data_IF_655734690624
#
_entry.id   IF_655734690624
#
_cell.length_a   1.000
_cell.length_b   1.000
_cell.length_c   1.000
_cell.angle_alpha   90.00
_cell.angle_beta   90.00
_cell.angle_gamma   90.00
#
_symmetry.space_group_name_H-M   'P 1'
#
loop_
_entity.id
_entity.type
_entity.pdbx_description
1 polymer ?
#
# COMPACT_ATOMS: atom_id res chain seq x y z
N UNK A 1 -23.95 65.36 -21.75
CA UNK A 1 -24.14 64.45 -20.32
C UNK A 1 -22.97 62.85 -21.38
N UNK A 2 -22.16 63.28 -21.06
CA UNK A 2 -20.85 62.01 -22.59
C UNK A 2 -20.53 60.88 -21.87
N UNK A 3 -21.25 59.91 -21.85
CA UNK A 3 -21.20 58.70 -21.41
C UNK A 3 -19.85 58.02 -21.56
N UNK A 4 -18.97 57.43 -19.75
CA UNK A 4 -17.82 57.30 -20.04
C UNK A 4 -17.54 55.73 -19.83
N UNK A 5 -16.38 55.19 -20.42
CA UNK A 5 -16.52 53.90 -20.89
C UNK A 5 -16.35 52.94 -19.77
N UNK A 6 -16.95 51.93 -19.68
CA UNK A 6 -17.07 50.74 -18.64
C UNK A 6 -15.89 50.46 -17.84
N UNK A 7 -14.83 49.79 -17.02
CA UNK A 7 -13.96 49.48 -16.90
C UNK A 7 -13.87 47.75 -17.43
N UNK A 8 -13.11 47.20 -18.29
CA UNK A 8 -12.38 46.24 -18.68
C UNK A 8 -12.48 45.38 -17.71
N UNK A 9 -13.09 44.31 -17.12
CA UNK A 9 -13.01 43.64 -16.36
C UNK A 9 -11.73 42.23 -16.46
N UNK A 10 -10.50 42.62 -16.56
CA UNK A 10 -9.83 41.42 -16.72
C UNK A 10 -9.82 40.28 -15.94
N UNK A 11 -10.90 39.16 -16.47
CA UNK A 11 -10.79 37.81 -16.01
C UNK A 11 -9.34 37.83 -15.75
N UNK A 12 -8.96 37.23 -14.47
CA UNK A 12 -7.42 36.27 -14.56
C UNK A 12 -7.83 35.08 -15.17
N UNK A 13 -7.00 34.80 -16.49
CA UNK A 13 -6.69 33.62 -16.98
C UNK A 13 -6.41 32.65 -15.51
N UNK A 14 -7.05 32.22 -15.56
CA UNK A 14 -6.71 30.63 -14.01
C UNK A 14 -6.06 30.00 -15.48
N UNK A 15 -4.90 30.07 -16.05
CA UNK A 15 -4.22 28.52 -17.19
C UNK A 15 -4.63 27.56 -16.15
N UNK A 16 -6.15 27.12 -16.38
CA UNK A 16 -6.12 25.80 -16.05
C UNK A 16 -5.27 24.60 -16.35
N UNK A 17 -3.62 24.09 -14.94
CA UNK A 17 -2.63 23.84 -15.24
C UNK A 17 -3.53 22.33 -16.05
N UNK A 18 -3.11 21.61 -17.58
CA UNK A 18 -3.64 20.78 -18.10
C UNK A 18 -3.06 19.41 -17.58
N UNK A 19 -2.64 19.15 -16.69
CA UNK A 19 -1.89 18.01 -15.78
C UNK A 19 -2.83 17.09 -15.95
N UNK A 20 -2.18 15.50 -16.86
CA UNK A 20 -3.05 14.51 -16.65
C UNK A 20 -3.84 13.72 -15.42
N UNK A 21 -4.51 13.18 -15.38
CA UNK A 21 -4.92 12.37 -14.06
C UNK A 21 -3.98 11.15 -14.06
N UNK A 22 -4.00 10.34 -12.79
CA UNK A 22 -3.10 9.34 -12.30
C UNK A 22 -3.55 8.65 -13.01
N UNK A 23 -5.05 8.51 -12.97
CA UNK A 23 -5.90 7.33 -13.62
C UNK A 23 -5.65 7.40 -14.74
N UNK A 24 -5.24 8.42 -15.54
CA UNK A 24 -4.58 7.94 -17.42
C UNK A 24 -3.69 7.47 -17.44
N UNK A 25 -2.70 8.27 -16.44
CA UNK A 25 -0.99 7.46 -16.58
C UNK A 25 -1.00 6.54 -16.04
N UNK A 26 -1.93 5.29 -15.44
CA UNK A 26 -1.47 4.56 -15.26
C UNK A 26 -3.13 3.71 -14.75
N UNK A 27 -3.67 3.19 -16.28
CA UNK A 27 -5.02 3.68 -16.05
C UNK A 27 -5.64 1.54 -15.84
N UNK A 28 -4.20 0.57 -15.34
CA UNK A 28 -5.17 -0.56 -14.54
C UNK A 28 -5.13 -0.09 -13.19
N UNK A 29 -6.57 -0.70 -12.88
CA UNK A 29 -6.58 -0.27 -11.16
C UNK A 29 -6.80 -1.30 -10.46
N UNK A 30 -7.10 -1.55 -9.21
CA UNK A 30 -7.93 -2.32 -8.87
C UNK A 30 -8.27 -2.13 -6.81
N UNK A 31 -10.29 -2.72 -6.75
CA UNK A 31 -10.10 -2.45 -5.60
C UNK A 31 -9.08 -3.40 -4.90
N UNK A 32 -8.82 -2.85 -3.27
CA UNK A 32 -8.13 -4.04 -2.14
C UNK A 32 -9.14 -4.87 -1.81
N UNK A 33 -7.85 -6.46 -1.68
CA UNK A 33 -8.81 -7.24 -1.11
C UNK A 33 -8.98 -6.95 0.30
N UNK A 34 -10.67 -7.98 0.01
CA UNK A 34 -11.29 -7.89 1.12
C UNK A 34 -11.38 -9.23 2.49
N UNK A 35 -11.02 -9.33 3.03
CA UNK A 35 -10.68 -10.47 4.68
C UNK A 35 -12.28 -11.06 4.72
N UNK A 36 -13.14 -9.59 4.94
CA UNK A 36 -14.19 -9.57 5.94
C UNK A 36 -14.58 -10.29 7.04
N UNK A 37 -12.98 -10.59 7.77
CA UNK A 37 -13.32 -11.30 9.26
C UNK A 37 -11.58 -10.82 9.40
N UNK A 38 -11.62 -10.22 10.69
CA UNK A 38 -10.24 -10.27 11.32
C UNK A 38 -8.83 -11.13 11.78
N UNK A 39 -9.57 -11.92 11.97
CA UNK A 39 -8.15 -13.00 12.71
C UNK A 39 -7.26 -14.25 11.47
N UNK A 40 -7.68 -14.08 10.10
CA UNK A 40 -6.97 -14.61 9.56
C UNK A 40 -5.63 -13.64 8.83
N UNK A 41 -5.75 -12.24 9.71
CA UNK A 41 -4.17 -11.38 9.72
C UNK A 41 -3.50 -10.64 10.84
N UNK A 42 -2.81 -10.45 11.25
CA UNK A 42 -1.99 -9.96 12.55
C UNK A 42 -0.47 -9.50 12.17
N UNK A 43 -0.20 -9.20 13.50
CA UNK A 43 1.12 -9.19 13.19
C UNK A 43 2.33 -10.00 13.77
N UNK A 44 1.67 -11.22 14.44
CA UNK A 44 2.95 -12.43 14.80
C UNK A 44 2.51 -13.55 13.81
N UNK A 45 2.79 -14.29 13.16
CA UNK A 45 2.69 -15.11 12.34
C UNK A 45 2.67 -16.37 13.09
N UNK A 46 3.16 -16.38 14.23
CA UNK A 46 2.60 -17.29 15.08
C UNK A 46 1.35 -17.73 15.80
N UNK A 47 0.45 -16.50 15.84
CA UNK A 47 -0.48 -16.94 16.36
C UNK A 47 -1.74 -16.77 15.46
N UNK A 48 -0.68 -16.32 14.11
CA UNK A 48 -1.89 -17.41 13.10
C UNK A 48 -1.87 -18.45 12.37
N UNK A 49 -0.55 -19.17 12.76
CA UNK A 49 -0.39 -20.67 13.00
C UNK A 49 -1.81 -21.13 13.59
N UNK A 50 -1.45 -20.55 14.85
CA UNK A 50 -1.99 -21.03 16.26
C UNK A 50 -3.92 -20.97 15.55
N UNK A 51 -3.99 -20.30 15.09
CA UNK A 51 -5.65 -19.96 15.14
C UNK A 51 -6.06 -20.19 14.06
N UNK A 52 -5.24 -20.90 12.88
CA UNK A 52 -5.39 -22.37 11.94
C UNK A 52 -6.10 -23.30 12.52
N UNK A 53 -4.58 -24.25 13.65
CA UNK A 53 -4.58 -25.17 13.99
C UNK A 53 -6.25 -25.36 15.03
N UNK A 54 -6.31 -24.10 16.13
CA UNK A 54 -7.38 -23.91 16.91
C UNK A 54 -8.99 -24.40 15.71
N UNK A 55 -8.76 -23.04 14.80
CA UNK A 55 -10.20 -23.52 13.86
C UNK A 55 -10.16 -25.21 13.13
N UNK A 56 -8.88 -25.64 12.65
CA UNK A 56 -9.23 -26.81 11.82
C UNK A 56 -9.59 -28.11 13.09
N UNK A 57 -8.76 -28.08 14.27
CA UNK A 57 -9.01 -28.81 15.33
C UNK A 57 -10.55 -29.03 15.81
N UNK A 58 -11.36 -27.58 15.45
CA UNK A 58 -13.06 -26.91 16.34
C UNK A 58 -13.55 -28.06 14.96
N UNK A 59 -14.55 -28.62 15.63
CA UNK A 59 -15.72 -29.39 14.83
C UNK A 59 -17.37 -28.73 15.06
N UNK A 60 -17.90 -29.07 13.98
CA UNK A 60 -19.09 -28.67 13.99
C UNK A 60 -19.55 -27.44 14.49
N UNK A 61 -20.61 -26.75 15.18
CA UNK A 61 -20.90 -25.63 15.12
C UNK A 61 -19.89 -24.35 15.82
N UNK A 62 -19.41 -25.26 16.63
CA UNK A 62 -17.93 -24.94 17.38
C UNK A 62 -16.64 -24.21 16.15
N UNK A 63 -16.59 -24.82 15.18
CA UNK A 63 -15.82 -24.27 14.03
C UNK A 63 -16.80 -23.54 13.10
N UNK A 64 -17.88 -23.39 12.89
CA UNK A 64 -18.81 -22.39 12.63
C UNK A 64 -18.45 -20.88 13.10
N UNK A 65 -18.94 -21.16 14.47
CA UNK A 65 -18.48 -19.62 15.13
C UNK A 65 -17.15 -19.24 15.23
N UNK A 66 -16.14 -20.03 15.35
CA UNK A 66 -14.66 -19.41 15.30
C UNK A 66 -14.64 -19.12 13.78
N UNK A 67 -15.02 -19.21 12.61
CA UNK A 67 -14.58 -19.18 11.15
C UNK A 67 -15.27 -17.99 11.28
N UNK A 68 -16.38 -17.29 11.89
CA UNK A 68 -16.93 -16.01 11.55
C UNK A 68 -17.35 -15.99 10.02
N UNK A 69 -18.18 -16.66 9.86
CA UNK A 69 -18.91 -16.78 8.31
C UNK A 69 -19.91 -15.87 7.98
N UNK A 70 -19.04 -14.99 6.54
CA UNK A 70 -19.67 -13.68 5.87
C UNK A 70 -20.62 -14.12 4.96
N UNK A 71 -21.50 -13.39 4.43
CA UNK A 71 -22.47 -13.54 3.00
C UNK A 71 -21.76 -14.21 1.93
N UNK A 72 -20.21 -13.65 2.69
CA UNK A 72 -19.22 -14.33 0.72
C UNK A 72 -18.52 -15.70 0.80
N UNK A 73 -18.60 -15.85 2.69
CA UNK A 73 -17.29 -17.18 2.73
C UNK A 73 -18.15 -17.85 3.81
N UNK A 74 -18.22 -18.87 3.59
CA UNK A 74 -18.40 -19.88 4.76
C UNK A 74 -17.91 -21.12 4.66
N UNK A 75 -18.10 -22.42 5.09
CA UNK A 75 -17.16 -23.30 5.93
C UNK A 75 -17.27 -24.36 4.64
N UNK A 76 -18.58 -23.89 3.92
CA UNK A 76 -18.80 -24.46 2.50
C UNK A 76 -18.44 -23.76 1.43
N UNK A 77 -17.76 -23.02 1.24
CA UNK A 77 -17.59 -21.96 -0.01
C UNK A 77 -16.61 -22.71 -0.63
N UNK A 78 -16.59 -23.69 -1.85
CA UNK A 78 -15.77 -23.98 -2.73
C UNK A 78 -15.10 -22.72 -3.59
N UNK A 79 -14.01 -22.49 -3.24
CA UNK A 79 -12.98 -21.36 -4.16
C UNK A 79 -11.49 -22.02 -4.85
N UNK A 80 -11.42 -22.00 -5.64
CA UNK A 80 -9.95 -21.62 -6.37
C UNK A 80 -8.99 -21.20 -5.70
N UNK A 81 -7.77 -22.31 -5.74
CA UNK A 81 -6.44 -21.38 -5.04
C UNK A 81 -5.94 -20.26 -5.41
N UNK A 82 -5.61 -19.74 -4.17
CA UNK A 82 -4.89 -18.32 -4.57
C UNK A 82 -3.78 -18.42 -5.63
N UNK A 83 -3.66 -17.53 -6.20
CA UNK A 83 -2.57 -17.51 -7.24
C UNK A 83 -1.38 -17.19 -6.75
N UNK A 84 -0.30 -17.82 -7.13
CA UNK A 84 0.87 -18.39 -6.82
C UNK A 84 1.25 -18.74 -5.00
N UNK A 85 0.20 -19.36 -4.66
CA UNK A 85 -0.09 -19.83 -3.34
C UNK A 85 -0.30 -21.26 -3.40
N UNK A 86 0.22 -22.07 -2.30
CA UNK A 86 -0.06 -23.26 -1.57
C UNK A 86 -1.48 -23.89 -0.94
N UNK A 87 -2.22 -22.51 -0.90
CA UNK A 87 -3.52 -23.40 -0.23
C UNK A 87 -4.47 -23.85 -0.75
N UNK A 88 -5.19 -24.95 -0.11
CA UNK A 88 -6.42 -25.78 -0.29
C UNK A 88 -7.55 -25.21 -0.69
N UNK A 89 -8.21 -26.20 -1.90
CA UNK A 89 -9.14 -25.62 -3.13
C UNK A 89 -10.81 -26.47 -2.42
N UNK A 90 -10.30 -27.46 -1.59
CA UNK A 90 -11.01 -28.26 -0.83
C UNK A 90 -12.58 -26.96 0.13
N UNK A 91 -13.33 -26.93 0.44
CA UNK A 91 -14.40 -26.48 1.74
C UNK A 91 -13.67 -27.07 3.09
N UNK A 92 -13.73 -25.74 3.62
CA UNK A 92 -12.94 -25.27 5.29
C UNK A 92 -13.84 -26.74 6.07
N UNK A 93 -14.60 -26.77 6.15
CA UNK A 93 -15.61 -28.23 6.55
C UNK A 93 -14.76 -29.32 6.89
N UNK A 94 -14.30 -29.85 5.63
CA UNK A 94 -12.73 -30.97 5.29
C UNK A 94 -11.76 -30.49 5.53
N UNK A 95 -11.40 -29.16 5.70
CA UNK A 95 -9.52 -28.62 5.65
C UNK A 95 -9.20 -29.45 6.92
N UNK A 96 -8.39 -29.88 6.92
CA UNK A 96 -7.07 -30.60 7.74
C UNK A 96 -5.44 -30.26 7.89
N UNK A 97 -4.34 -30.64 8.11
CA UNK A 97 -3.51 -29.98 8.29
C UNK A 97 -2.88 -28.82 8.11
N UNK A 98 -1.32 -28.69 8.07
CA UNK A 98 -1.03 -27.47 8.61
C UNK A 98 -1.71 -26.36 8.23
N UNK A 99 -1.46 -24.99 9.00
CA UNK A 99 -1.28 -23.66 8.30
C UNK A 99 -0.67 -23.43 7.15
N UNK A 100 -1.14 -22.80 5.87
CA UNK A 100 -0.95 -21.99 4.77
C UNK A 100 0.48 -21.04 5.42
N UNK A 101 1.37 -21.24 4.78
CA UNK A 101 2.36 -20.05 5.55
C UNK A 101 2.03 -18.38 5.18
N UNK A 102 1.84 -18.02 6.44
CA UNK A 102 1.66 -16.02 6.50
C UNK A 102 2.70 -16.15 5.37
N UNK A 103 2.07 -14.78 4.81
CA UNK A 103 2.46 -13.83 3.95
C UNK A 103 2.97 -13.12 4.53
N UNK A 104 3.81 -11.93 4.33
CA UNK A 104 3.87 -10.25 4.57
C UNK A 104 3.02 -9.45 3.54
N UNK A 105 2.18 -8.72 4.12
CA UNK A 105 1.16 -7.93 3.30
C UNK A 105 1.02 -6.44 3.84
N UNK A 106 0.49 -5.45 3.47
CA UNK A 106 0.51 -3.93 3.69
C UNK A 106 -1.15 -4.10 4.15
N UNK A 107 -1.32 -3.75 5.50
CA UNK A 107 -2.88 -3.96 5.94
C UNK A 107 -3.52 -2.83 6.19
N UNK A 108 -2.17 -1.84 7.05
CA UNK A 108 -2.89 -0.03 7.19
C UNK A 108 -1.09 0.70 6.37
N UNK A 109 -1.48 1.63 6.34
CA UNK A 109 -0.34 2.42 5.78
C UNK A 109 0.88 2.33 7.13
N UNK A 110 2.43 2.11 6.25
CA UNK A 110 3.06 1.36 7.17
C UNK A 110 3.01 0.47 7.76
N UNK A 111 2.03 -0.37 7.94
CA UNK A 111 1.81 -1.26 9.00
C UNK A 111 1.88 -2.57 8.10
N UNK A 112 3.34 -3.27 8.11
CA UNK A 112 3.50 -4.56 7.15
C UNK A 112 2.62 -5.43 8.89
N UNK A 113 2.15 -6.49 8.17
CA UNK A 113 1.53 -7.56 9.22
C UNK A 113 1.61 -9.06 8.07
N UNK A 114 0.93 -10.19 8.54
CA UNK A 114 1.09 -11.18 8.27
C UNK A 114 -0.61 -11.64 8.00
N UNK A 115 -0.53 -12.31 6.59
CA UNK A 115 -1.96 -12.82 6.36
C UNK A 115 -1.76 -14.29 6.33
N UNK A 116 -2.80 -14.88 6.38
CA UNK A 116 -2.73 -16.82 6.11
C UNK A 116 -3.30 -16.48 4.48
N UNK A 117 -2.41 -16.54 3.25
CA UNK A 117 -2.91 -16.64 2.02
C UNK A 117 -3.35 -17.76 1.39
N UNK A 118 -4.92 -17.75 2.17
CA UNK A 118 -6.16 -18.50 1.48
C UNK A 118 -7.44 -18.04 1.26
N UNK A 119 -8.14 -18.19 0.06
CA UNK A 119 -8.75 -17.78 -0.46
C UNK A 119 -9.90 -17.95 0.29
N UNK A 120 -10.00 -19.39 0.56
CA UNK A 120 -11.34 -19.62 1.82
C UNK A 120 -11.37 -18.64 2.67
N UNK A 121 -10.58 -18.03 3.58
CA UNK A 121 -10.45 -16.80 4.27
C UNK A 121 -10.73 -15.65 3.57
N UNK A 122 -10.96 -15.06 2.93
CA UNK A 122 -10.63 -14.25 2.01
C UNK A 122 -12.02 -13.48 1.22
N UNK A 123 -13.27 -12.87 1.83
CA UNK A 123 -14.43 -12.34 0.84
C UNK A 123 -14.28 -11.97 0.05
N UNK A 124 -12.84 -10.82 -0.93
CA UNK A 124 -12.75 -10.84 -2.16
C UNK A 124 -11.35 -11.01 -2.01
N UNK A 125 -10.75 -11.64 -2.94
CA UNK A 125 -9.33 -12.01 -3.00
C UNK A 125 -8.73 -11.68 -3.94
N UNK A 126 -9.64 -10.89 -5.18
CA UNK A 126 -8.82 -10.21 -6.38
C UNK A 126 -7.30 -11.21 -6.80
N UNK A 127 -7.45 -12.16 -7.18
CA UNK A 127 -6.41 -13.08 -7.94
C UNK A 127 -5.53 -12.52 -8.22
N UNK A 128 -6.01 -11.33 -9.29
CA UNK A 128 -5.32 -10.66 -10.40
C UNK A 128 -4.48 -9.91 -9.70
N UNK A 129 -4.27 -9.33 -8.35
CA UNK A 129 -3.42 -8.58 -7.60
C UNK A 129 -2.34 -9.42 -7.26
N UNK A 130 -3.12 -11.30 -6.91
CA UNK A 130 -2.11 -12.05 -6.38
C UNK A 130 -1.24 -13.05 -7.31
N UNK A 131 -1.75 -13.01 -8.64
CA UNK A 131 -0.70 -13.04 -9.83
C UNK A 131 0.48 -12.42 -10.28
N UNK A 132 0.49 -11.08 -10.04
CA UNK A 132 1.44 -10.34 -10.53
C UNK A 132 2.03 -10.04 -9.20
N UNK A 133 1.83 -10.53 -7.95
CA UNK A 133 2.47 -10.31 -6.95
C UNK A 133 3.76 -11.26 -6.50
N UNK A 134 4.50 -10.46 -7.33
CA UNK A 134 6.32 -11.21 -7.17
C UNK A 134 7.13 -10.32 -6.53
N UNK A 135 8.50 -10.50 -6.63
CA UNK A 135 10.00 -9.51 -6.18
C UNK A 135 9.99 -8.40 -7.11
N UNK A 136 9.64 -8.58 -8.17
CA UNK A 136 9.79 -7.43 -8.96
C UNK A 136 8.44 -5.93 -9.54
N UNK A 137 7.22 -6.72 -8.44
CA UNK A 137 6.16 -5.88 -8.24
C UNK A 137 6.08 -4.65 -7.82
N UNK A 138 5.33 -3.73 -7.94
CA UNK A 138 5.27 -2.72 -6.69
C UNK A 138 4.21 -1.99 -6.98
N UNK A 139 3.24 -1.89 -5.74
CA UNK A 139 1.82 -1.28 -5.52
C UNK A 139 2.14 0.42 -5.35
N UNK A 140 1.08 1.04 -6.39
CA UNK A 140 1.03 1.87 -5.50
C UNK A 140 -0.62 2.11 -5.12
N UNK A 141 -0.59 2.69 -4.13
CA UNK A 141 -2.01 2.36 -3.21
C UNK A 141 -2.58 3.93 -2.99
N UNK A 142 -3.30 4.39 -3.84
CA UNK A 142 -4.36 5.65 -3.43
C UNK A 142 -4.56 5.89 -2.02
N UNK A 143 -4.56 6.59 -1.22
CA UNK A 143 -5.44 7.00 -0.23
C UNK A 143 -5.81 8.71 -0.02
N UNK A 144 -6.63 8.72 1.04
CA UNK A 144 -6.99 10.14 1.36
C UNK A 144 -6.13 11.33 1.13
N UNK A 145 -6.01 11.74 0.17
CA UNK A 145 -5.14 13.18 0.33
C UNK A 145 -3.16 12.33 -0.37
N UNK A 146 -3.38 11.55 -0.18
CA UNK A 146 -1.65 11.13 -0.39
C UNK A 146 -1.94 9.72 -1.27
N UNK A 147 -0.29 9.40 -1.37
CA UNK A 147 -0.37 8.28 -2.36
C UNK A 147 0.91 7.21 -1.52
N UNK A 148 0.87 6.18 -1.14
CA UNK A 148 1.87 5.04 -0.95
C UNK A 148 2.33 4.40 -2.00
N UNK A 149 3.40 3.54 -1.93
CA UNK A 149 3.97 2.68 -2.18
C UNK A 149 4.32 1.71 -1.55
N UNK A 150 4.43 0.40 -2.11
CA UNK A 150 5.05 -1.08 -1.24
C UNK A 150 5.04 -2.11 -2.36
N UNK A 151 6.38 -3.19 -2.20
CA UNK A 151 6.25 -4.17 -2.49
C UNK A 151 5.48 -5.43 -2.04
N UNK A 152 4.80 -4.77 -1.08
CA UNK A 152 3.78 -6.15 -0.18
C UNK A 152 2.08 -6.15 -1.32
N UNK A 153 2.08 -7.03 -1.24
CA UNK A 153 0.21 -6.82 -1.43
C UNK A 153 -0.85 -6.28 -0.45
N UNK A 154 -1.52 -5.22 -0.92
CA UNK A 154 -1.74 -4.04 -0.13
C UNK A 154 -3.16 -4.68 -0.09
N UNK A 155 -3.88 -4.30 0.97
CA UNK A 155 -4.94 -4.67 1.64
C UNK A 155 -5.74 -2.98 2.33
N UNK A 156 -5.33 -2.10 2.28
CA UNK A 156 -5.42 -1.23 2.76
C UNK A 156 -6.52 -0.14 1.71
N UNK A 157 -7.71 0.30 2.66
CA UNK A 157 -8.69 0.72 2.33
C UNK A 157 -9.17 2.41 3.12
N UNK A 158 -9.52 3.02 2.15
CA UNK A 158 -10.50 2.87 1.14
C UNK A 158 -9.21 3.94 -0.05
N UNK A 159 -9.46 3.57 -0.83
CA UNK A 159 -9.05 3.63 -2.33
C UNK A 159 -8.98 2.84 -3.37
N UNK A 160 -7.65 2.47 -4.90
CA UNK A 160 -7.19 1.63 -5.51
C UNK A 160 -6.28 1.42 -5.55
N UNK A 161 -5.36 0.46 -5.89
CA UNK A 161 -4.46 -0.48 -6.23
C UNK A 161 -4.15 -0.13 -7.31
N UNK A 162 -2.74 0.59 -8.05
CA UNK A 162 -2.41 0.15 -9.16
C UNK A 162 -0.93 -0.32 -9.05
N UNK A 163 -1.10 -1.71 -9.56
CA UNK A 163 -0.11 -2.10 -9.73
C UNK A 163 0.82 -1.39 -10.61
N UNK A 164 2.43 -1.54 -10.84
CA UNK A 164 3.28 -0.98 -11.52
C UNK A 164 3.17 -2.20 -13.08
N UNK A 165 3.48 -3.63 -12.37
CA UNK A 165 3.55 -4.43 -13.56
C UNK A 165 2.36 -5.22 -13.99
N UNK A 166 1.90 -5.44 -15.14
CA UNK A 166 1.15 -6.39 -15.76
C UNK A 166 1.10 -7.08 -15.63
N UNK A 167 2.11 -7.90 -15.86
CA UNK A 167 2.74 -9.55 -15.55
C UNK A 167 3.80 -9.78 -15.04
N UNK A 168 4.19 -10.71 -14.20
CA UNK A 168 5.06 -11.43 -13.66
C UNK A 168 6.15 -11.16 -13.72
N UNK A 169 7.75 -10.62 -13.18
CA UNK A 169 8.95 -10.75 -13.99
C UNK A 169 9.06 -9.29 -14.30
N UNK A 170 8.45 -8.23 -13.30
CA UNK A 170 8.10 -6.80 -14.11
C UNK A 170 7.89 -6.43 -15.52
N UNK A 171 7.32 -7.27 -16.02
CA UNK A 171 7.17 -7.02 -17.54
C UNK A 171 5.61 -6.43 -17.36
N UNK A 172 5.58 -5.96 -18.68
CA UNK A 172 4.24 -5.13 -19.66
C UNK A 172 3.68 -3.97 -18.19
N UNK A 173 4.61 -2.80 -18.09
CA UNK A 173 3.65 -1.64 -17.20
C UNK A 173 2.69 -1.20 -16.89
N UNK A 174 2.09 -0.92 -16.18
CA UNK A 174 1.02 -0.36 -16.22
C UNK A 174 1.04 0.95 -16.28
N UNK A 175 1.41 1.23 -17.72
CA UNK A 175 1.35 2.85 -17.96
C UNK A 175 0.64 2.76 -19.10
N UNK A 176 0.20 4.00 -19.53
CA UNK A 176 -0.97 4.46 -20.68
C UNK A 176 0.44 4.31 -21.98
N UNK A 177 0.15 3.40 -22.93
CA UNK A 177 0.51 3.01 -23.91
C UNK A 177 0.96 3.89 -25.25
N UNK A 178 2.29 4.35 -25.06
CA UNK A 178 3.15 5.53 -25.97
C UNK A 178 3.91 6.56 -24.62
N UNK A 179 3.37 6.45 -23.81
CA UNK A 179 3.75 7.32 -22.80
C UNK A 179 5.35 7.22 -22.16
N UNK A 180 6.15 6.83 -22.33
CA UNK A 180 7.05 5.97 -22.03
C UNK A 180 8.15 6.79 -23.48
N UNK A 181 7.88 6.16 -24.55
CA UNK A 181 7.91 7.18 -25.83
C UNK A 181 8.11 8.32 -26.11
N UNK A 182 7.13 9.19 -25.53
CA UNK A 182 6.71 10.12 -25.33
C UNK A 182 7.84 11.12 -24.91
N UNK A 183 8.17 10.40 -23.35
CA UNK A 183 8.97 10.97 -22.34
C UNK A 183 9.73 11.25 -22.91
N UNK A 184 10.27 9.68 -23.75
CA UNK A 184 11.92 9.72 -24.05
C UNK A 184 12.14 10.47 -25.23
N UNK A 185 11.13 11.23 -25.85
CA UNK A 185 11.47 12.46 -27.27
C UNK A 185 11.44 13.35 -26.14
N UNK A 186 10.49 13.73 -25.03
CA UNK A 186 10.41 15.45 -24.47
C UNK A 186 12.28 15.43 -23.99
N UNK A 187 12.32 14.64 -23.17
CA UNK A 187 13.95 14.43 -21.83
C UNK A 187 14.94 13.94 -22.78
N UNK A 188 15.33 13.39 -24.32
CA UNK A 188 16.37 13.01 -24.76
C UNK A 188 16.96 11.94 -24.00
N UNK A 189 15.97 11.26 -22.75
CA UNK A 189 16.77 10.26 -22.82
C UNK A 189 15.40 9.16 -21.90
N UNK A 190 16.04 7.55 -22.23
CA UNK A 190 14.81 6.60 -21.96
C UNK A 190 14.48 6.36 -20.53
N UNK A 191 12.84 7.24 -19.99
CA UNK A 191 12.80 6.92 -18.61
C UNK A 191 12.25 5.26 -18.60
N UNK A 192 12.38 4.75 -17.23
CA UNK A 192 12.55 3.71 -16.55
C UNK A 192 11.14 3.64 -16.24
N UNK A 193 10.07 2.26 -15.99
CA UNK A 193 9.07 2.18 -15.57
C UNK A 193 8.89 2.83 -14.27
N UNK A 194 10.07 2.35 -13.48
CA UNK A 194 10.06 3.06 -12.48
C UNK A 194 10.52 4.31 -12.04
N UNK A 195 10.81 4.90 -12.99
CA UNK A 195 11.15 6.40 -13.03
C UNK A 195 9.83 6.89 -13.11
N UNK A 196 9.13 7.08 -13.69
CA UNK A 196 7.59 7.60 -14.22
C UNK A 196 6.84 7.08 -12.80
N UNK A 197 7.14 6.27 -12.15
CA UNK A 197 6.27 5.86 -10.47
C UNK A 197 6.89 7.03 -9.25
N UNK A 198 8.49 7.10 -9.59
CA UNK A 198 9.09 7.75 -8.89
C UNK A 198 8.88 9.29 -9.14
N UNK A 199 8.85 9.96 -10.00
CA UNK A 199 8.07 11.09 -10.41
C UNK A 199 6.48 11.19 -10.09
N UNK A 200 5.78 10.21 -10.11
CA UNK A 200 4.40 10.37 -10.14
C UNK A 200 4.40 10.61 -8.33
N UNK A 201 5.07 9.62 -7.60
CA UNK A 201 5.30 9.70 -6.19
C UNK A 201 5.80 10.95 -5.07
N UNK A 202 6.66 11.87 -6.29
CA UNK A 202 7.12 13.32 -6.08
C UNK A 202 6.11 14.11 -6.31
N UNK A 203 5.27 14.01 -6.97
CA UNK A 203 4.56 15.43 -7.88
C UNK A 203 3.54 15.23 -8.34
N UNK A 204 2.56 14.11 -7.68
CA UNK A 204 1.08 13.72 -7.91
C UNK A 204 0.20 14.59 -6.37
N UNK A 205 -0.51 15.60 -7.15
CA UNK A 205 -1.47 16.25 -6.24
C UNK A 205 -2.32 15.72 -5.45
N UNK A 206 -3.48 16.01 -4.35
CA UNK A 206 -4.15 15.44 -3.72
C UNK A 206 -5.38 15.16 -4.29
N UNK A 207 -6.04 15.92 -5.67
CA UNK A 207 -6.44 15.43 -6.57
C UNK A 207 -6.23 14.41 -7.48
N UNK A 208 -4.99 13.96 -7.46
CA UNK A 208 -4.61 12.72 -8.26
C UNK A 208 -4.25 13.33 -9.82
N UNK A 209 -3.87 14.87 -9.98
CA UNK A 209 -3.50 15.19 -11.20
C UNK A 209 -2.10 14.93 -10.95
N UNK A 210 -1.18 14.94 -12.35
CA UNK A 210 0.02 14.31 -11.87
C UNK A 210 1.06 15.36 -12.78
N UNK A 211 1.31 16.49 -13.07
CA UNK A 211 2.02 17.65 -13.66
C UNK A 211 3.39 16.75 -14.42
N UNK A 212 3.62 16.58 -15.68
CA UNK A 212 4.41 16.34 -16.18
C UNK A 212 5.21 17.25 -16.47
N UNK A 213 6.55 17.13 -17.09
CA UNK A 213 7.67 17.84 -17.82
C UNK A 213 8.08 17.40 -18.67
N UNK A 214 8.92 18.16 -19.84
CA UNK A 214 9.51 17.65 -21.13
C UNK A 214 10.46 18.57 -20.53
N UNK A 215 11.09 19.26 -19.11
CA UNK A 215 12.53 19.72 -18.66
C UNK A 215 13.14 18.77 -18.15
N UNK A 216 14.45 18.04 -18.74
CA UNK A 216 15.11 17.10 -18.23
C UNK A 216 15.91 17.40 -17.17
N UNK A 217 15.88 18.65 -17.02
CA UNK A 217 16.22 18.71 -15.22
C UNK A 217 15.77 18.82 -14.31
N UNK A 218 14.20 19.27 -14.90
CA UNK A 218 13.16 18.87 -13.37
C UNK A 218 13.11 17.71 -13.22
N UNK A 219 12.60 17.00 -14.68
CA UNK A 219 12.82 15.63 -14.28
C UNK A 219 13.41 15.16 -13.42
N UNK A 220 14.73 14.90 -13.63
CA UNK A 220 16.15 14.16 -12.99
C UNK A 220 15.81 14.54 -11.11
N UNK A 221 15.66 15.40 -10.77
CA UNK A 221 15.36 16.11 -10.01
C UNK A 221 13.99 15.51 -9.27
N UNK A 222 12.91 15.72 -9.75
CA UNK A 222 11.58 15.17 -9.12
C UNK A 222 12.02 13.45 -9.04
N UNK A 223 12.46 12.51 -10.19
CA UNK A 223 12.71 11.35 -10.09
C UNK A 223 13.71 10.85 -8.85
N UNK A 224 15.21 12.12 -8.60
CA UNK A 224 15.72 11.30 -7.52
C UNK A 224 15.21 11.68 -6.54
N UNK A 225 13.96 12.79 -5.92
CA UNK A 225 13.51 12.98 -4.57
C UNK A 225 12.61 11.71 -4.73
N UNK A 226 11.60 11.33 -5.97
CA UNK A 226 10.95 10.54 -6.14
C UNK A 226 11.49 8.94 -5.59
N UNK A 227 12.58 8.52 -6.35
CA UNK A 227 13.18 7.26 -5.72
C UNK A 227 13.43 6.89 -4.41
N UNK A 228 14.21 8.10 -3.80
CA UNK A 228 13.97 8.12 -2.18
C UNK A 228 12.99 7.96 -1.53
N UNK A 229 11.65 8.41 -1.57
CA UNK A 229 10.40 8.48 -1.24
C UNK A 229 9.83 6.72 -1.47
N UNK A 230 10.13 6.08 -2.61
CA UNK A 230 9.84 4.70 -2.96
C UNK A 230 10.83 4.10 -2.14
N UNK A 231 11.92 4.29 -1.87
CA UNK A 231 12.96 3.59 -0.91
C UNK A 231 12.12 3.63 0.65
N UNK A 232 11.74 4.47 1.10
CA UNK A 232 10.89 4.99 2.18
C UNK A 232 10.20 4.47 2.28
N UNK A 233 9.40 4.36 1.59
CA UNK A 233 7.95 3.85 1.22
C UNK A 233 7.71 2.42 1.74
N UNK A 234 8.54 1.80 0.49
CA UNK A 234 9.09 0.08 0.66
C UNK A 234 10.07 -0.79 1.61
N UNK A 235 10.58 0.08 2.28
CA UNK A 235 11.26 -0.04 3.58
C UNK A 235 12.40 -1.05 2.41
N UNK A 236 12.58 -1.35 1.60
CA UNK A 236 13.40 -2.14 0.39
C UNK A 236 15.07 -1.89 0.68
N UNK A 237 15.78 -3.25 0.91
CA UNK A 237 17.16 -2.68 0.48
C UNK A 237 17.92 -2.02 2.35
N UNK A 238 18.51 -1.76 1.92
CA UNK A 238 19.18 -1.25 3.41
C UNK A 238 18.39 0.09 4.02
N UNK A 239 18.28 -0.19 5.46
CA UNK A 239 17.57 0.55 6.42
C UNK A 239 17.96 1.63 6.35
N UNK A 240 16.99 2.65 6.59
CA UNK A 240 17.40 4.20 6.76
C UNK A 240 17.93 4.38 7.91
N UNK A 241 19.06 5.44 7.98
CA UNK A 241 19.63 5.83 8.87
C UNK A 241 18.90 7.38 9.39
N UNK A 242 18.70 8.12 10.71
CA UNK A 242 18.71 9.03 10.60
C UNK A 242 20.04 10.22 10.84
N UNK A 243 20.48 10.90 9.88
CA UNK A 243 21.48 11.92 10.10
C UNK A 243 21.57 12.64 11.85
N UNK A 244 22.87 12.92 12.02
CA UNK A 244 22.96 13.56 13.52
C UNK A 244 22.88 12.95 14.70
N UNK A 245 23.02 11.39 14.45
CA UNK A 245 23.17 11.08 16.09
C UNK A 245 21.81 10.72 16.55
N UNK A 246 20.53 11.15 15.94
CA UNK A 246 19.31 10.86 16.19
C UNK A 246 18.36 9.60 15.92
N UNK A 247 19.17 9.06 15.85
CA UNK A 247 18.57 7.53 15.95
C UNK A 247 17.73 7.11 17.31
N UNK A 248 16.11 6.55 17.20
CA UNK A 248 15.36 6.18 17.96
C UNK A 248 16.04 4.97 18.90
N UNK A 249 15.78 5.17 20.02
CA UNK A 249 16.26 3.43 21.02
C UNK A 249 15.17 3.70 22.21
N UNK A 250 15.00 2.74 22.89
CA UNK A 250 14.32 2.30 24.08
C UNK A 250 15.62 2.50 25.09
N UNK A 251 14.70 4.04 25.67
CA UNK A 251 15.51 4.50 27.19
C UNK A 251 15.10 4.35 27.97
N UNK A 252 14.02 3.43 28.06
CA UNK A 252 13.51 3.03 29.75
C UNK A 252 12.41 1.53 28.93
N UNK A 253 13.12 0.40 29.30
CA UNK A 253 12.19 -0.72 28.84
C UNK A 253 10.68 -0.78 28.65
N UNK A 254 10.54 -1.28 27.39
CA UNK A 254 9.31 -1.29 27.06
C UNK A 254 8.44 -2.42 28.04
N UNK A 255 7.04 -2.52 28.49
CA UNK A 255 6.24 -3.14 28.90
C UNK A 255 5.96 -4.90 28.82
N UNK A 256 6.02 -5.77 29.55
CA UNK A 256 5.22 -7.42 28.78
C UNK A 256 4.04 -7.37 27.54
N UNK A 257 2.83 -5.83 28.25
CA UNK A 257 1.84 -5.75 27.74
C UNK A 257 1.67 -4.00 28.01
N UNK A 258 2.23 -3.26 26.70
CA UNK A 258 1.67 -2.14 26.73
C UNK A 258 0.31 -1.62 26.69
N UNK A 259 -0.43 -0.66 27.09
CA UNK A 259 -1.79 -0.42 26.86
C UNK A 259 -2.01 0.98 26.11
N UNK A 260 -1.19 1.86 27.07
CA UNK A 260 -1.45 3.29 25.78
C UNK A 260 -0.08 3.63 25.49
N UNK A 261 -0.52 4.65 24.34
CA UNK A 261 0.76 5.21 23.77
C UNK A 261 0.10 6.32 23.88
N UNK A 262 1.38 7.33 24.49
CA UNK A 262 1.49 8.85 24.49
C UNK A 262 2.76 9.28 24.07
N UNK A 263 2.73 10.54 23.93
CA UNK A 263 3.57 11.38 23.03
C UNK A 263 4.29 12.65 24.14
N UNK A 264 5.07 12.72 24.55
CA UNK A 264 5.91 14.03 25.00
C UNK A 264 6.47 14.83 24.27
N UNK A 265 6.59 15.82 23.90
CA UNK A 265 6.78 16.60 22.54
C UNK A 265 8.09 17.81 23.33
N UNK A 266 8.21 18.17 24.44
CA UNK A 266 9.15 18.69 25.11
C UNK A 266 10.45 17.37 25.25
N UNK A 267 10.34 16.95 25.44
CA UNK A 267 11.12 15.47 25.74
C UNK A 267 11.16 14.30 24.50
N UNK A 268 10.43 14.76 23.44
CA UNK A 268 10.78 14.25 21.80
C UNK A 268 10.39 12.96 21.88
N UNK A 269 9.71 12.34 23.59
CA UNK A 269 9.75 10.75 23.74
C UNK A 269 7.95 10.20 23.57
N UNK A 270 8.05 8.69 22.76
CA UNK A 270 7.03 8.01 22.65
C UNK A 270 7.41 7.45 23.98
N UNK A 271 5.94 6.99 24.57
CA UNK A 271 5.37 6.76 25.36
C UNK A 271 4.66 5.21 25.73
N UNK A 272 5.48 4.52 25.81
CA UNK A 272 4.41 2.87 26.01
C UNK A 272 4.24 2.60 27.67
N UNK A 273 3.24 3.13 27.93
CA UNK A 273 2.94 3.16 29.47
C UNK A 273 4.05 3.33 30.03
N UNK A 274 4.89 2.65 31.52
CA UNK A 274 6.51 2.88 31.47
C UNK A 274 7.18 3.03 30.68
N UNK A 275 7.16 2.27 29.83
CA UNK A 275 8.32 2.32 28.37
C UNK A 275 8.49 3.58 27.63
N UNK A 276 10.30 3.89 27.30
CA UNK A 276 10.10 4.87 26.44
C UNK A 276 10.66 4.80 25.59
N UNK A 277 10.97 5.23 24.13
CA UNK A 277 11.49 5.70 23.08
C UNK A 277 11.77 7.00 22.95
N UNK A 278 12.85 7.45 22.42
CA UNK A 278 13.69 8.54 22.50
C UNK A 278 14.85 9.06 21.68
N UNK A 279 15.27 9.77 20.74
CA UNK A 279 13.84 10.63 20.38
C UNK A 279 13.29 10.13 19.28
N UNK A 280 12.25 11.24 19.30
CA UNK A 280 10.90 10.57 18.64
C UNK A 280 10.85 12.15 17.96
N UNK A 281 10.96 12.68 16.67
CA UNK A 281 10.91 14.06 15.88
C UNK A 281 9.41 14.04 16.13
N UNK A 282 8.46 15.55 16.45
CA UNK A 282 6.96 15.40 16.73
C UNK A 282 6.57 15.62 14.85
N UNK A 283 7.28 15.19 14.52
CA UNK A 283 6.98 14.99 12.68
C UNK A 283 6.63 13.15 12.67
N UNK A 284 7.07 12.81 13.00
CA UNK A 284 7.27 11.57 12.88
C UNK A 284 6.12 10.64 14.17
N UNK A 285 5.18 11.30 14.63
CA UNK A 285 4.26 11.70 15.83
C UNK A 285 3.09 12.38 15.09
N UNK A 286 3.38 13.18 14.25
CA UNK A 286 2.23 14.27 14.02
C UNK A 286 1.80 13.26 12.37
N UNK A 287 2.54 12.46 11.41
CA UNK A 287 2.60 11.69 10.04
C UNK A 287 1.59 11.32 10.29
N UNK A 288 0.57 11.56 9.25
CA UNK A 288 -1.32 10.94 8.97
C UNK A 288 -1.32 10.81 7.64
N UNK A 289 -1.55 9.68 7.34
CA UNK A 289 -2.18 9.37 6.28
C UNK A 289 -3.85 9.05 6.20
N UNK A 290 -4.94 9.68 5.35
CA UNK A 290 -6.72 9.59 5.86
C UNK A 290 -6.66 10.22 7.16
N UNK A 291 -5.71 11.46 7.21
CA UNK A 291 -6.16 11.76 8.60
C UNK A 291 -5.61 10.90 9.94
N UNK A 292 -5.48 9.70 10.32
CA UNK A 292 -5.58 9.07 10.67
C UNK A 292 -3.72 8.87 11.06
N UNK A 293 -3.41 9.05 12.57
CA UNK A 293 -2.03 9.25 12.81
C UNK A 293 -1.09 7.73 12.91
N UNK A 294 -0.29 7.73 12.20
CA UNK A 294 0.03 6.05 11.72
C UNK A 294 0.46 5.71 12.71
N UNK A 295 1.47 6.38 13.49
CA UNK A 295 2.09 5.37 15.19
C UNK A 295 0.96 5.12 16.05
N UNK A 296 -0.32 5.86 16.02
CA UNK A 296 -1.29 5.13 17.09
C UNK A 296 -1.84 3.93 16.21
N UNK A 297 -2.07 4.25 15.40
CA UNK A 297 -2.59 2.67 14.54
C UNK A 297 -2.10 1.61 14.34
N UNK A 298 -0.90 1.55 14.37
CA UNK A 298 0.40 1.23 14.56
C UNK A 298 0.43 -0.14 15.74
N UNK A 299 0.17 0.84 16.64
CA UNK A 299 -0.03 0.60 17.98
C UNK A 299 -0.97 -0.12 18.35
N UNK A 300 -2.50 0.57 17.83
CA UNK A 300 -3.60 -0.22 18.15
C UNK A 300 -3.65 -1.28 17.63
N UNK A 301 -3.14 -2.05 16.03
CA UNK A 301 -3.25 -3.34 15.49
C UNK A 301 -2.48 -4.66 16.77
N UNK A 302 -1.68 -3.71 17.57
CA UNK A 302 -0.74 -4.88 18.27
C UNK A 302 -1.67 -5.14 19.92
N UNK A 303 -2.65 -4.07 20.47
CA UNK A 303 -3.00 -3.98 21.92
C UNK A 303 -4.77 -4.35 21.99
N UNK A 304 -5.12 -4.81 20.69
CA UNK A 304 -6.18 -5.06 21.06
C UNK A 304 -7.46 -5.68 21.85
N UNK A 305 -8.02 -5.28 22.35
CA UNK A 305 -9.31 -6.34 23.61
C UNK A 305 -10.43 -7.57 22.59
N UNK A 306 -9.62 -8.54 22.29
CA UNK A 306 -10.90 -9.38 21.48
C UNK A 306 -11.35 -10.15 22.80
N UNK A 307 -12.83 -10.37 22.33
CA UNK A 307 -13.20 -11.55 22.77
C UNK A 307 -12.80 -12.73 23.60
N UNK A 308 -12.87 -12.91 24.67
CA UNK A 308 -12.62 -14.47 24.80
C UNK A 308 -12.73 -15.79 24.23
N UNK A 309 -12.30 -16.69 23.71
CA UNK A 309 -12.80 -17.78 22.95
C UNK A 309 -12.62 -17.60 21.76
N UNK A 310 -12.67 -16.33 21.16
CA UNK A 310 -12.35 -16.61 19.56
C UNK A 310 -11.41 -16.76 19.24
N UNK A 311 -10.85 -16.94 17.75
CA UNK A 311 -9.54 -16.90 17.12
C UNK A 311 -8.44 -15.52 17.47
N UNK A 312 -9.19 -14.52 17.48
CA UNK A 312 -8.53 -13.25 17.39
C UNK A 312 -8.33 -12.86 18.86
N UNK A 313 -8.67 -14.00 20.05
CA UNK A 313 -8.09 -13.72 21.00
C UNK A 313 -6.27 -14.40 21.42
N UNK A 314 -6.37 -15.48 20.12
CA UNK A 314 -4.81 -15.86 19.90
C UNK A 314 -3.99 -15.28 19.64
N UNK A 315 -3.28 -14.60 20.42
CA UNK A 315 -1.98 -13.66 20.06
C UNK A 315 -0.92 -13.77 21.23
N UNK A 316 0.68 -12.92 21.16
CA UNK A 316 1.28 -12.96 21.82
C UNK A 316 0.68 -12.88 23.22
N UNK A 317 1.53 -13.74 24.21
CA UNK A 317 1.68 -13.73 25.30
C UNK A 317 2.26 -12.18 25.98
N UNK A 318 3.20 -11.75 25.34
CA UNK A 318 4.07 -10.73 25.82
C UNK A 318 4.34 -10.16 24.41
N UNK A 319 4.80 -8.56 24.97
CA UNK A 319 5.25 -8.10 23.37
C UNK A 319 6.65 -8.21 22.55
N UNK A 320 6.49 -8.75 21.92
CA UNK A 320 7.82 -9.46 20.99
C UNK A 320 8.59 -8.34 20.80
N UNK A 321 10.03 -8.71 21.04
CA UNK A 321 11.23 -7.63 20.52
C UNK A 321 11.34 -6.95 18.94
N UNK A 322 10.86 -8.34 18.02
CA UNK A 322 10.54 -7.79 16.64
C UNK A 322 9.64 -6.20 16.59
N UNK A 323 8.34 -6.58 17.24
CA UNK A 323 7.49 -5.58 17.27
C UNK A 323 8.32 -4.11 17.73
N UNK A 324 9.44 -4.36 18.45
CA UNK A 324 10.10 -2.75 19.08
C UNK A 324 11.06 -2.65 17.82
N UNK A 325 11.42 -3.62 17.27
CA UNK A 325 12.28 -3.33 16.39
C UNK A 325 11.99 -2.56 15.06
N UNK A 326 10.52 -3.21 14.62
CA UNK A 326 9.44 -2.24 13.61
C UNK A 326 9.12 -0.99 14.09
N UNK A 327 9.09 -0.63 14.95
CA UNK A 327 8.59 0.53 15.74
C UNK A 327 9.55 1.50 15.40
N UNK A 328 10.57 0.93 15.86
CA UNK A 328 12.20 1.95 16.09
C UNK A 328 12.30 2.24 14.33
N UNK A 329 12.16 1.16 13.49
CA UNK A 329 12.36 1.51 12.54
C UNK A 329 11.28 2.67 11.44
N UNK A 330 9.90 2.24 11.87
CA UNK A 330 8.55 3.19 11.35
C UNK A 330 8.99 4.48 11.75
N UNK A 331 9.14 4.71 13.57
CA UNK A 331 9.79 6.22 13.68
C UNK A 331 11.05 6.69 12.71
N UNK A 332 12.00 6.09 12.22
CA UNK A 332 12.44 6.67 11.19
C UNK A 332 12.36 6.53 9.95
N UNK A 333 11.43 5.82 9.57
CA UNK A 333 10.99 6.08 8.12
C UNK A 333 10.41 7.11 7.94
N UNK A 334 9.23 7.23 9.05
CA UNK A 334 7.85 8.35 9.10
C UNK A 334 9.08 9.89 9.59
N UNK A 335 10.51 9.84 10.38
CA UNK A 335 10.62 11.19 10.16
C UNK A 335 11.17 11.49 8.85
N UNK A 336 11.77 10.51 8.27
CA UNK A 336 12.90 11.11 6.76
C UNK A 336 11.69 11.43 5.72
N UNK A 337 10.44 10.98 5.70
CA UNK A 337 9.46 10.58 4.94
C UNK A 337 8.86 12.72 5.54
N UNK A 338 8.65 13.45 7.06
CA UNK A 338 8.22 14.02 6.99
C UNK A 338 9.20 15.41 6.49
N UNK A 339 10.75 14.84 6.54
CA UNK A 339 11.67 16.06 6.34
C UNK A 339 11.59 15.90 4.47
N UNK A 340 11.30 14.80 3.94
CA UNK A 340 11.37 14.89 2.09
C UNK A 340 10.00 15.05 1.50
N UNK A 341 9.04 15.56 2.57
CA UNK A 341 7.78 15.87 1.67
C UNK A 341 8.09 17.19 1.17
N UNK A 342 8.11 17.57 -0.17
CA UNK A 342 7.71 18.40 -0.82
C UNK A 342 6.76 19.54 -0.30
N UNK A 343 7.20 20.38 0.06
CA UNK A 343 6.33 21.54 0.53
C UNK A 343 5.53 21.73 -0.75
N UNK A 344 4.21 22.10 -0.61
CA UNK A 344 3.65 22.35 -1.54
C UNK A 344 3.47 23.33 -2.36
N UNK A 345 4.21 22.87 -3.37
CA UNK A 345 4.25 23.87 -4.63
C UNK A 345 3.98 24.04 -5.77
N UNK A 346 2.15 24.85 -5.37
CA UNK A 346 1.41 24.99 -6.68
C UNK A 346 2.00 25.73 -7.65
N UNK A 347 3.52 25.53 -7.97
CA UNK A 347 4.01 26.26 -9.36
C UNK A 347 3.69 25.25 -10.17
N UNK A 348 3.47 25.95 -11.42
CA UNK A 348 3.78 25.24 -12.49
C UNK A 348 5.12 24.49 -12.76
N UNK A 349 5.02 23.40 -13.14
CA UNK A 349 6.55 22.25 -13.53
C UNK A 349 7.30 22.96 -14.73
N UNK A 350 8.01 23.19 -15.29
CA UNK A 350 8.54 24.02 -16.39
C UNK A 350 8.08 23.29 -17.41
N UNK A 351 8.25 23.34 -19.00
CA UNK A 351 7.80 22.86 -20.09
C UNK A 351 6.89 21.48 -19.92
N UNK A 352 5.58 22.41 -19.52
CA UNK A 352 4.60 21.20 -19.33
C UNK A 352 4.26 19.78 -20.06
N UNK A 353 4.20 19.01 -20.24
CA UNK A 353 3.32 17.85 -20.28
C UNK A 353 2.24 17.56 -20.58
N UNK A 354 0.89 18.25 -21.39
CA UNK A 354 -0.03 18.51 -20.71
C UNK A 354 -1.15 17.10 -21.24
N UNK A 355 -2.45 17.17 -20.67
CA UNK A 355 -3.23 16.39 -21.03
C UNK A 355 -3.83 16.19 -22.57
N UNK A 356 -3.45 17.61 -23.27
CA UNK A 356 -3.83 18.06 -24.86
C UNK A 356 -2.41 17.01 -25.27
N UNK A 357 -1.25 17.61 -25.02
CA UNK A 357 -0.49 17.07 -26.07
C UNK A 357 -0.22 15.53 -26.06
N UNK A 358 -0.55 14.69 -24.73
CA UNK A 358 -0.90 13.61 -24.65
C UNK A 358 -2.00 12.79 -25.66
N UNK A 359 -3.30 13.27 -25.99
CA UNK A 359 -4.11 12.90 -26.56
C UNK A 359 -3.55 13.10 -28.15
N UNK A 360 -2.76 14.13 -28.57
CA UNK A 360 -2.13 14.90 -30.16
C UNK A 360 -1.73 13.60 -30.10
N UNK A 361 -0.81 12.82 -29.34
CA UNK A 361 0.54 11.95 -29.52
C UNK A 361 -0.14 10.62 -28.99
N UNK A 362 -1.27 10.38 -29.46
CA UNK A 362 -2.38 9.17 -29.42
C UNK A 362 -2.30 8.50 -28.09
N UNK A 363 -1.32 8.71 -26.72
CA UNK A 363 -1.58 8.24 -25.72
C UNK A 363 -2.32 8.38 -25.20
N UNK A 364 -3.48 9.23 -24.87
CA UNK A 364 -4.61 9.44 -24.35
C UNK A 364 -5.48 9.39 -24.86
N UNK A 365 -7.04 8.49 -24.85
CA UNK A 365 -7.35 7.98 -23.88
C UNK A 365 -6.48 6.64 -24.00
N UNK A 366 -5.67 5.99 -23.10
CA UNK A 366 -5.44 4.89 -22.44
C UNK A 366 -6.73 3.76 -23.39
N UNK A 367 -6.43 2.67 -24.25
CA UNK A 367 -6.89 1.84 -24.68
C UNK A 367 -7.83 0.67 -23.42
N UNK A 368 -8.91 0.14 -23.86
CA UNK A 368 -9.83 -0.32 -22.76
C UNK A 368 -8.76 -1.86 -21.81
N UNK A 369 -7.97 -2.22 -22.99
CA UNK A 369 -7.27 -3.46 -22.57
C UNK A 369 -6.33 -3.31 -21.75
N UNK A 370 -5.72 -1.89 -21.89
CA UNK A 370 -4.68 -1.20 -20.35
C UNK A 370 -5.18 -1.23 -19.58
N UNK A 371 -6.45 -0.97 -19.21
CA UNK A 371 -7.56 -1.14 -18.02
C UNK A 371 -7.39 -2.32 -17.33
N UNK A 372 -6.69 -3.07 -17.32
CA UNK A 372 -7.04 -4.84 -16.88
C UNK A 372 -5.62 -5.56 -17.10
N UNK A 373 -5.51 -6.38 -16.14
CA UNK A 373 -4.21 -7.33 -15.99
C UNK A 373 -3.66 -7.76 -17.53
N UNK A 374 -3.06 -8.21 -17.76
CA UNK A 374 -2.51 -9.07 -18.83
C UNK A 374 -2.71 -10.03 -19.60
N UNK A 375 -3.54 -10.22 -20.68
CA UNK A 375 -4.48 -11.25 -21.06
C UNK A 375 -4.04 -12.71 -21.13
N UNK A 376 -2.66 -12.71 -21.22
CA UNK A 376 -1.56 -14.16 -21.15
C UNK A 376 -1.34 -13.96 -19.43
N UNK A 377 -1.40 -14.97 -18.88
CA UNK A 377 -0.73 -15.48 -17.60
C UNK A 377 -0.35 -16.90 -17.43
N UNK A 378 0.60 -16.88 -17.05
CA UNK A 378 1.54 -18.32 -17.22
C UNK A 378 1.63 -19.10 -15.64
N UNK A 379 0.75 -19.74 -16.13
CA UNK A 379 0.59 -20.69 -15.13
C UNK A 379 -0.78 -21.65 -14.98
N UNK A 380 -0.69 -22.74 -14.27
CA UNK A 380 -1.85 -23.50 -14.55
C UNK A 380 -2.58 -23.29 -12.86
N UNK A 381 -3.98 -23.08 -13.19
CA UNK A 381 -4.84 -22.54 -11.38
C UNK A 381 -5.09 -23.76 -11.33
N UNK A 382 -5.49 -23.77 -9.97
CA UNK A 382 -6.36 -24.51 -9.29
C UNK A 382 -7.38 -24.52 -8.77
N UNK A 383 -8.77 -24.34 -9.58
CA UNK A 383 -10.04 -24.37 -9.79
C UNK A 383 -10.46 -25.10 -8.49
N UNK A 384 -11.69 -24.93 -7.63
CA UNK A 384 -12.73 -24.96 -6.33
C UNK A 384 -12.51 -26.54 -6.42
N UNK A 385 -12.80 -27.25 -5.25
CA UNK A 385 -12.44 -28.78 -5.51
C UNK A 385 -11.16 -29.24 -6.32
N UNK A 386 -10.55 -28.86 -6.45
CA UNK A 386 -9.47 -29.79 -7.36
C UNK A 386 -9.50 -29.47 -9.14
N UNK A 387 -10.88 -28.96 -9.41
CA UNK A 387 -10.85 -28.31 -10.77
C UNK A 387 -9.69 -27.48 -11.52
N UNK A 388 -9.05 -28.67 -12.61
CA UNK A 388 -8.06 -27.60 -13.13
C UNK A 388 -8.65 -26.68 -14.42
N UNK A 389 -8.37 -25.22 -14.16
CA UNK A 389 -8.51 -24.41 -14.91
C UNK A 389 -8.15 -25.06 -16.06
N UNK A 390 -8.56 -24.95 -17.30
CA UNK A 390 -7.86 -24.55 -18.39
C UNK A 390 -8.15 -23.03 -18.76
N UNK A 391 -6.69 -22.27 -18.74
CA UNK A 391 -6.42 -20.80 -19.36
C UNK A 391 -6.60 -20.77 -20.65
#
# INVERSE_FOLDING_TARGET
MTRGPEPHRTMPSVTHDDAPLLANLMPWSVAPPRLGRGWPAGPDPASLKARWDALVKAEGPDRETLFEPSRSRTLHSAVGQLPGRTGGTQKLVRASGPCPEPVRVLLAPFDEQWLIPDQRLIDAARPELWRVADERQVFLVETPESLLVTSLLPLLRPGRVRPLFRRPGGLEPNLAPGLLELLHARLGGAPTPLDVLAWITATARPDLTVPLTGDAGAWARGVELGRRLLWLMRRDGERPKLPGGRRPYVRAPLPSRPVALRYDRDEESLLLDEGRISPVPPQAWDFKVGGVRVLEQWFAARVPDPEPGTLAAIRPATWPQAWTSELLELITVLTLLAEDRPERDDRPVPDPVTATELREAGVLPAPASARRPASVLDGPEEGPEGQLALL
#
